data_IF_483823405001
#
_entry.id   IF_483823405001
#
_cell.length_a   1.000
_cell.length_b   1.000
_cell.length_c   1.000
_cell.angle_alpha   90.00
_cell.angle_beta   90.00
_cell.angle_gamma   90.00
#
_symmetry.space_group_name_H-M   'P 1'
#
loop_
_entity.id
_entity.type
_entity.pdbx_description
1 polymer ?
#
# COMPACT_ATOMS: atom_id res chain seq x y z
N UNK A 1 14.19 -13.79 -4.08
CA UNK A 1 14.81 -12.55 -3.31
C UNK A 1 15.46 -11.67 -4.29
N UNK A 2 15.26 -10.65 -4.23
CA UNK A 2 15.67 -9.54 -4.70
C UNK A 2 16.46 -8.63 -3.64
N UNK A 3 17.98 -8.89 -4.33
CA UNK A 3 19.19 -8.12 -3.44
C UNK A 3 19.46 -6.57 -3.99
N UNK A 4 18.78 -5.96 -4.98
CA UNK A 4 18.50 -4.38 -4.40
C UNK A 4 17.84 -4.00 -4.13
N UNK A 5 16.52 -4.40 -3.59
CA UNK A 5 15.41 -3.69 -2.16
C UNK A 5 15.82 -4.93 -1.15
N UNK A 6 17.03 -5.39 -0.35
CA UNK A 6 17.18 -6.57 0.25
C UNK A 6 16.20 -7.25 0.69
N UNK A 7 14.98 -7.88 -0.24
CA UNK A 7 13.63 -8.59 0.28
C UNK A 7 13.55 -10.03 -0.34
N UNK A 8 12.58 -10.56 0.05
CA UNK A 8 12.53 -12.06 -0.10
C UNK A 8 10.94 -11.65 -0.33
N UNK A 9 10.31 -12.52 -1.51
CA UNK A 9 9.39 -12.72 -1.76
C UNK A 9 8.49 -13.76 -1.62
N UNK A 10 7.43 -14.07 -1.33
CA UNK A 10 6.57 -15.25 -1.80
C UNK A 10 5.46 -15.28 -1.65
N UNK A 11 5.09 -15.94 -3.21
CA UNK A 11 3.81 -16.14 -3.78
C UNK A 11 2.68 -16.50 -3.28
N UNK A 12 1.61 -16.88 -3.02
CA UNK A 12 0.65 -17.56 -2.88
C UNK A 12 -0.84 -17.19 -3.04
N UNK A 13 -1.75 -18.46 -3.71
CA UNK A 13 -2.87 -18.26 -4.14
C UNK A 13 -3.75 -17.95 -3.20
N UNK A 14 -4.77 -17.17 -3.13
CA UNK A 14 -5.82 -16.79 -2.31
C UNK A 14 -7.13 -17.75 -2.91
N UNK A 15 -7.82 -18.38 -1.46
CA UNK A 15 -8.93 -19.18 -1.36
C UNK A 15 -9.05 -20.50 -1.69
N UNK A 16 -10.05 -21.33 -1.36
CA UNK A 16 -9.84 -22.69 -1.51
C UNK A 16 -9.95 -23.67 -2.67
N UNK A 17 -10.67 -22.60 -4.41
CA UNK A 17 -10.47 -23.31 -5.58
C UNK A 17 -9.29 -22.55 -5.95
N UNK A 18 -8.65 -21.78 -5.81
CA UNK A 18 -7.78 -20.82 -6.46
C UNK A 18 -6.14 -21.90 -6.83
N UNK A 19 -6.07 -22.02 -7.81
CA UNK A 19 -5.16 -22.47 -8.47
C UNK A 19 -3.88 -21.38 -8.67
N UNK A 20 -4.22 -20.69 -9.12
CA UNK A 20 -3.44 -19.31 -9.74
C UNK A 20 -2.42 -18.36 -8.58
N UNK A 21 -1.77 -17.73 -8.83
CA UNK A 21 -1.25 -17.14 -7.75
C UNK A 21 -1.71 -15.60 -8.17
N UNK A 22 -1.97 -14.93 -7.20
CA UNK A 22 -2.79 -13.55 -6.92
C UNK A 22 -2.31 -12.94 -6.00
N UNK A 23 -1.03 -13.27 -4.66
CA UNK A 23 -1.06 -12.43 -3.75
C UNK A 23 0.20 -13.06 -3.33
N UNK A 24 0.97 -11.95 -2.80
CA UNK A 24 2.10 -12.07 -2.16
C UNK A 24 2.77 -11.42 -0.45
N UNK A 25 3.72 -12.04 0.09
CA UNK A 25 3.86 -11.77 1.36
C UNK A 25 5.79 -11.24 0.82
N UNK A 26 5.86 -9.96 1.10
CA UNK A 26 7.55 -9.83 1.18
C UNK A 26 8.23 -9.20 2.32
N UNK A 27 9.28 -9.47 2.45
CA UNK A 27 10.18 -9.14 3.90
C UNK A 27 11.42 -8.71 3.59
N UNK A 28 11.47 -7.11 3.78
CA UNK A 28 12.48 -6.53 3.89
C UNK A 28 13.77 -7.04 4.94
N UNK A 29 14.53 -7.55 4.81
CA UNK A 29 15.89 -7.74 5.73
C UNK A 29 16.08 -7.02 6.53
N UNK A 30 16.56 -5.74 5.50
CA UNK A 30 17.77 -4.44 5.91
C UNK A 30 16.65 -3.88 7.15
N UNK A 31 15.26 -3.45 6.30
CA UNK A 31 14.29 -3.01 7.77
C UNK A 31 13.78 -3.34 8.19
N UNK A 32 13.51 -4.68 8.27
CA UNK A 32 12.69 -5.56 8.96
C UNK A 32 11.55 -5.29 9.04
N UNK A 33 10.86 -5.10 7.59
CA UNK A 33 9.58 -4.59 7.39
C UNK A 33 8.85 -6.16 6.50
N UNK A 34 7.46 -6.37 6.83
CA UNK A 34 6.79 -7.15 6.06
C UNK A 34 6.10 -6.25 5.19
N UNK A 35 6.12 -6.61 4.00
CA UNK A 35 4.53 -5.91 3.04
C UNK A 35 4.16 -7.33 2.39
N UNK A 36 2.57 -6.74 2.13
CA UNK A 36 1.58 -7.41 1.55
C UNK A 36 0.84 -6.87 0.22
N UNK A 37 0.91 -7.61 -1.15
CA UNK A 37 0.32 -6.88 -1.98
C UNK A 37 -0.69 -8.66 -2.60
N UNK A 38 -1.43 -7.24 -3.86
CA UNK A 38 -1.77 -8.68 -4.83
C UNK A 38 -0.90 -8.59 -6.16
N UNK A 39 -0.41 -9.35 -6.84
CA UNK A 39 0.34 -9.77 -7.69
C UNK A 39 0.21 -10.60 -8.79
N UNK A 40 -0.78 -11.00 -9.97
CA UNK A 40 -1.19 -11.87 -10.71
C UNK A 40 -0.30 -12.11 -11.32
N UNK A 41 0.69 -13.02 -11.28
CA UNK A 41 1.89 -13.38 -11.91
C UNK A 41 2.16 -14.97 -11.90
N UNK A 42 2.55 -15.75 -13.08
CA UNK A 42 3.24 -16.85 -12.76
C UNK A 42 4.25 -17.02 -12.87
N UNK A 43 5.32 -17.73 -13.82
CA UNK A 43 6.21 -17.83 -13.73
C UNK A 43 7.31 -16.59 -13.81
N UNK A 44 8.50 -17.02 -12.86
CA UNK A 44 9.27 -15.24 -12.23
C UNK A 44 11.10 -15.89 -12.94
N UNK A 45 11.21 -15.14 -13.41
CA UNK A 45 12.80 -14.64 -13.10
C UNK A 45 13.53 -13.10 -12.66
N UNK A 46 14.41 -13.59 -11.64
CA UNK A 46 14.49 -12.07 -11.20
C UNK A 46 15.92 -12.25 -11.73
N UNK A 47 16.61 -10.96 -11.20
CA UNK A 47 17.92 -10.19 -11.89
C UNK A 47 18.57 -11.26 -12.38
N UNK A 48 19.06 -11.74 -13.84
CA UNK A 48 20.15 -12.64 -14.04
C UNK A 48 20.89 -11.93 -15.48
N UNK A 49 20.26 -12.04 -16.60
CA UNK A 49 20.62 -11.76 -17.45
C UNK A 49 19.79 -10.10 -18.39
N UNK A 50 18.94 -9.95 -17.41
CA UNK A 50 18.06 -8.46 -18.33
C UNK A 50 18.25 -7.73 -16.74
N UNK A 51 18.14 -6.66 -17.04
CA UNK A 51 18.43 -5.71 -15.60
C UNK A 51 17.14 -5.65 -14.70
N UNK A 52 16.29 -6.06 -15.03
CA UNK A 52 15.20 -6.24 -14.84
C UNK A 52 14.21 -7.75 -14.17
N UNK A 53 13.56 -7.55 -13.57
CA UNK A 53 12.35 -9.48 -13.15
C UNK A 53 11.95 -9.29 -14.73
N UNK A 54 11.48 -10.51 -15.07
CA UNK A 54 10.58 -10.63 -15.53
C UNK A 54 9.42 -11.68 -15.11
N UNK A 55 8.14 -11.56 -15.47
CA UNK A 55 7.06 -12.80 -15.11
C UNK A 55 6.25 -12.58 -16.41
N UNK A 56 5.71 -13.77 -16.55
CA UNK A 56 4.52 -14.18 -16.99
C UNK A 56 3.08 -14.17 -16.42
N UNK A 57 2.23 -13.12 -17.58
CA UNK A 57 1.21 -13.58 -16.85
C UNK A 57 0.63 -14.47 -16.49
N UNK A 58 -0.97 -14.75 -15.22
CA UNK A 58 -1.78 -15.97 -14.92
C UNK A 58 -2.84 -16.14 -16.31
N UNK A 59 -2.64 -17.05 -16.40
CA UNK A 59 -4.16 -17.38 -17.35
C UNK A 59 -5.38 -17.45 -16.73
N UNK A 60 -6.33 -16.26 -15.96
CA UNK A 60 -7.31 -16.08 -15.29
C UNK A 60 -8.60 -16.19 -16.14
N UNK A 61 -8.34 -16.70 -17.32
CA UNK A 61 -9.55 -17.21 -18.65
C UNK A 61 -9.91 -15.82 -19.59
N UNK A 62 -9.27 -14.24 -18.90
CA UNK A 62 -9.20 -12.85 -18.81
C UNK A 62 -8.24 -12.84 -20.29
N UNK A 63 -8.39 -12.17 -21.31
CA UNK A 63 -7.70 -11.52 -22.67
C UNK A 63 -6.41 -11.06 -22.43
N UNK A 64 -5.70 -11.12 -21.07
CA UNK A 64 -4.17 -11.13 -20.81
C UNK A 64 -3.72 -11.88 -20.46
N UNK A 65 -3.86 -13.31 -20.58
CA UNK A 65 -2.90 -14.73 -20.86
C UNK A 65 -2.12 -14.47 -22.10
N UNK A 66 -0.81 -14.50 -22.08
CA UNK A 66 0.04 -14.86 -22.65
C UNK A 66 1.07 -13.40 -22.80
N UNK A 67 0.82 -12.69 -21.52
CA UNK A 67 2.39 -11.46 -21.26
C UNK A 67 3.47 -11.91 -20.96
N UNK A 68 4.25 -11.14 -21.54
CA UNK A 68 5.61 -10.67 -20.41
C UNK A 68 5.71 -9.76 -19.58
N UNK A 69 5.65 -9.30 -18.46
CA UNK A 69 6.14 -8.21 -18.11
C UNK A 69 7.53 -8.49 -17.13
N UNK A 70 7.62 -7.19 -17.96
CA UNK A 70 9.18 -6.11 -17.43
C UNK A 70 8.87 -5.67 -15.26
N UNK A 71 9.23 -5.82 -14.82
CA UNK A 71 8.77 -5.52 -13.60
C UNK A 71 10.22 -4.48 -13.02
N UNK A 72 9.70 -3.74 -12.20
CA UNK A 72 10.89 -2.45 -11.62
C UNK A 72 11.66 -1.32 -12.51
N UNK A 73 10.55 -1.26 -13.81
CA UNK A 73 10.11 -0.35 -14.73
C UNK A 73 9.14 0.72 -14.09
N UNK A 74 9.32 1.83 -14.35
CA UNK A 74 8.20 3.06 -14.21
C UNK A 74 7.70 3.33 -13.30
N UNK A 75 6.26 3.82 -13.09
CA UNK A 75 5.89 4.35 -12.15
C UNK A 75 3.96 3.48 -12.06
N UNK A 76 3.52 2.97 -13.09
CA UNK A 76 2.24 2.54 -13.06
C UNK A 76 2.12 0.78 -13.04
N UNK A 77 1.23 0.25 -13.19
CA UNK A 77 1.23 -0.88 -13.24
C UNK A 77 0.29 -1.25 -15.01
N UNK A 78 1.65 -1.29 -16.05
CA UNK A 78 0.62 -1.08 -17.04
C UNK A 78 -0.09 0.13 -17.80
N UNK A 79 0.39 1.02 -17.56
CA UNK A 79 -0.35 2.27 -17.54
C UNK A 79 -1.42 2.62 -16.86
N UNK A 80 -1.59 2.24 -15.39
CA UNK A 80 -2.71 1.86 -14.78
C UNK A 80 -1.58 2.35 -13.51
N UNK A 81 -2.83 3.40 -12.50
CA UNK A 81 -2.22 3.74 -11.21
C UNK A 81 -1.62 2.55 -10.33
N UNK A 82 -0.68 2.61 -9.46
CA UNK A 82 -0.88 1.88 -8.68
C UNK A 82 -0.87 2.32 -7.28
N UNK A 83 -1.93 1.60 -6.56
CA UNK A 83 -2.45 1.82 -5.14
C UNK A 83 -1.37 0.94 -4.19
N UNK A 84 -0.66 2.06 -3.77
CA UNK A 84 0.16 1.50 -2.36
C UNK A 84 -0.66 2.35 -1.00
N UNK A 85 -0.35 1.57 -0.11
CA UNK A 85 -0.54 2.22 1.58
C UNK A 85 -0.26 1.41 2.61
N UNK A 86 -0.16 2.71 3.67
CA UNK A 86 0.01 2.09 4.67
C UNK A 86 -0.38 2.04 5.56
N UNK A 87 -0.90 1.69 6.95
CA UNK A 87 -1.92 2.06 8.09
C UNK A 87 -0.96 1.43 9.17
N UNK A 88 -1.37 2.73 10.21
CA UNK A 88 -0.69 2.48 11.76
C UNK A 88 -1.56 1.31 12.43
N UNK A 89 -0.63 0.78 13.36
CA UNK A 89 -1.78 0.41 14.42
C UNK A 89 -2.56 1.68 15.33
N UNK A 90 -3.18 0.65 16.31
CA UNK A 90 -3.85 1.83 17.24
C UNK A 90 -3.10 2.68 18.09
N UNK A 91 -3.13 4.22 17.38
CA UNK A 91 -3.01 5.06 18.51
C UNK A 91 -3.98 5.45 19.04
N UNK A 92 -3.60 6.06 20.67
CA UNK A 92 -4.40 5.99 21.92
C UNK A 92 -3.53 7.20 22.83
N UNK A 93 -3.80 7.12 23.53
CA UNK A 93 -3.40 8.75 24.39
C UNK A 93 -3.89 8.03 26.19
N UNK A 94 -2.48 7.94 27.06
CA UNK A 94 -3.35 7.10 28.42
C UNK A 94 -4.09 5.73 28.63
N UNK A 95 -3.29 4.56 27.46
CA UNK A 95 -3.39 3.25 27.73
C UNK A 95 -5.11 3.11 27.31
N UNK A 96 -5.72 4.15 26.05
CA UNK A 96 -6.71 4.14 25.69
C UNK A 96 -7.96 4.56 26.79
N UNK A 97 -7.83 5.38 27.92
CA UNK A 97 -8.64 5.53 28.89
C UNK A 97 -9.33 7.18 28.56
N UNK A 98 -8.50 7.71 27.86
CA UNK A 98 -8.75 8.94 27.13
C UNK A 98 -9.26 9.26 25.69
N UNK A 99 -10.42 10.11 25.84
CA UNK A 99 -10.59 10.36 24.35
C UNK A 99 -8.96 11.13 23.88
N UNK A 100 -8.83 11.16 22.46
CA UNK A 100 -8.13 11.96 21.84
C UNK A 100 -8.94 12.70 20.43
N UNK A 101 -8.70 14.01 20.47
CA UNK A 101 -9.14 14.83 19.04
C UNK A 101 -7.86 15.25 18.35
N UNK A 102 -8.24 14.84 16.97
CA UNK A 102 -7.25 15.02 15.70
C UNK A 102 -7.78 16.02 15.24
N UNK A 103 -7.34 17.10 15.15
CA UNK A 103 -7.80 18.56 14.44
C UNK A 103 -7.16 19.03 13.04
N UNK A 104 -6.48 18.47 12.73
CA UNK A 104 -5.47 18.83 11.74
C UNK A 104 -4.37 17.82 11.38
N UNK A 105 -4.36 17.68 10.47
CA UNK A 105 -3.11 17.20 9.39
C UNK A 105 -1.29 17.79 9.10
N UNK A 106 -0.41 17.70 9.38
CA UNK A 106 0.32 18.55 8.61
C UNK A 106 1.17 17.35 8.02
N UNK A 107 1.18 17.51 7.19
CA UNK A 107 1.61 16.40 5.76
C UNK A 107 3.52 16.69 5.63
N UNK A 108 4.14 15.57 5.66
CA UNK A 108 5.37 15.83 5.35
C UNK A 108 5.68 14.78 4.37
N UNK A 109 5.37 15.02 2.97
CA UNK A 109 5.39 14.29 2.07
C UNK A 109 6.71 14.96 0.90
N UNK A 110 7.05 14.39 0.28
CA UNK A 110 7.97 14.60 -0.87
C UNK A 110 7.39 13.28 -2.17
N UNK A 111 6.86 14.23 -2.88
CA UNK A 111 6.63 14.23 -4.32
C UNK A 111 7.71 14.24 -5.33
N UNK A 112 7.67 12.50 -5.51
CA UNK A 112 8.52 13.07 -6.96
C UNK A 112 8.08 12.22 -8.22
N UNK A 113 8.08 12.94 -9.42
CA UNK A 113 7.70 11.99 -10.78
C UNK A 113 7.22 13.22 -11.01
N UNK A 114 7.02 12.93 -12.64
CA UNK A 114 6.39 13.87 -13.37
C UNK A 114 5.17 14.38 -13.86
N UNK A 115 4.18 14.10 -12.57
CA UNK A 115 2.61 14.65 -12.40
C UNK A 115 2.28 15.67 -11.34
N UNK A 116 1.92 16.32 -12.33
CA UNK A 116 1.25 17.10 -11.53
C UNK A 116 0.30 16.92 -10.75
N UNK A 117 -0.33 16.00 -10.73
CA UNK A 117 -1.52 15.50 -10.02
C UNK A 117 -0.95 14.80 -9.25
N UNK A 118 0.22 14.30 -8.66
CA UNK A 118 0.17 13.43 -7.58
C UNK A 118 -1.01 13.93 -6.42
N UNK A 119 -1.41 13.14 -5.32
CA UNK A 119 -2.21 13.02 -4.53
C UNK A 119 -1.65 11.78 -3.61
N UNK A 120 -2.20 12.12 -2.13
CA UNK A 120 -1.80 10.91 -1.11
C UNK A 120 -3.14 11.16 -0.34
N UNK A 121 -4.11 10.09 -0.05
CA UNK A 121 -5.21 10.23 0.71
C UNK A 121 -4.80 9.67 2.33
N UNK A 122 -5.25 10.73 3.13
CA UNK A 122 -5.54 10.39 4.82
C UNK A 122 -6.67 10.02 5.31
N UNK A 123 -6.75 8.78 5.46
CA UNK A 123 -7.69 8.36 6.18
C UNK A 123 -7.91 8.13 7.80
N UNK A 124 -8.31 8.87 8.58
CA UNK A 124 -8.73 8.53 9.77
C UNK A 124 -9.94 7.57 9.83
N UNK A 125 -9.31 6.10 10.91
CA UNK A 125 -10.34 5.72 11.43
C UNK A 125 -10.11 5.85 12.91
N UNK A 126 -11.54 5.33 13.51
CA UNK A 126 -11.60 5.67 15.27
C UNK A 126 -12.25 4.35 15.56
N UNK A 127 -12.35 4.32 17.04
CA UNK A 127 -12.83 3.61 17.46
C UNK A 127 -12.89 3.82 19.22
N UNK A 128 -14.07 3.47 19.73
CA UNK A 128 -14.39 3.92 21.27
C UNK A 128 -14.14 2.93 22.21
N UNK A 129 -14.33 1.48 21.93
CA UNK A 129 -14.28 0.48 23.03
C UNK A 129 -12.97 -0.28 22.58
N UNK A 130 -12.51 -1.42 23.39
CA UNK A 130 -11.59 -2.44 23.07
C UNK A 130 -12.25 -2.76 21.92
N UNK A 131 -11.62 -3.80 20.75
CA UNK A 131 -11.95 -4.63 19.92
C UNK A 131 -13.18 -4.73 19.15
N UNK A 132 -13.27 -2.83 18.68
CA UNK A 132 -13.77 -2.09 17.76
C UNK A 132 -13.84 -2.43 16.95
N UNK A 133 -14.13 -2.69 15.60
CA UNK A 133 -13.73 -2.24 14.22
C UNK A 133 -13.21 -0.86 14.13
N UNK A 134 -12.03 0.01 13.80
CA UNK A 134 -12.37 1.31 13.70
C UNK A 134 -12.93 1.69 12.50
N UNK A 135 -13.73 2.99 12.59
CA UNK A 135 -14.57 3.22 11.54
C UNK A 135 -14.06 4.74 10.76
N UNK A 136 -13.93 4.75 9.36
CA UNK A 136 -13.61 6.25 8.95
C UNK A 136 -14.34 6.93 9.77
N UNK A 137 -13.56 7.95 10.58
CA UNK A 137 -13.59 9.48 11.23
C UNK A 137 -13.79 10.57 10.29
N UNK A 138 -13.02 10.40 9.31
CA UNK A 138 -12.08 11.96 8.75
C UNK A 138 -10.75 11.45 7.29
N UNK A 139 -11.39 11.81 6.36
CA UNK A 139 -10.66 11.99 5.09
C UNK A 139 -10.10 13.33 4.82
N UNK A 140 -8.78 13.17 3.95
CA UNK A 140 -8.17 14.55 3.73
C UNK A 140 -6.82 13.60 2.47
N UNK A 141 -7.30 14.48 1.65
CA UNK A 141 -6.45 14.49 0.54
C UNK A 141 -5.56 15.33 0.17
N UNK A 142 -3.64 15.12 0.31
CA UNK A 142 -2.99 15.77 0.30
C UNK A 142 -1.96 15.92 -1.20
N UNK A 143 -1.33 17.06 -1.71
CA UNK A 143 -0.93 17.64 -2.67
C UNK A 143 0.37 18.16 -2.73
N UNK A 144 0.98 18.02 -3.50
CA UNK A 144 2.37 18.61 -3.34
C UNK A 144 2.42 20.45 -2.84
N UNK A 145 1.12 20.71 -3.01
CA UNK A 145 0.59 22.52 -2.52
C UNK A 145 -0.24 22.20 -1.18
N UNK A 146 -0.06 20.98 -0.71
CA UNK A 146 -0.72 21.21 0.46
C UNK A 146 0.21 21.26 1.77
N UNK A 147 -0.10 22.66 2.24
CA UNK A 147 0.89 22.90 4.13
C UNK A 147 0.10 22.24 5.04
N UNK A 148 -1.51 22.08 5.30
CA UNK A 148 -2.14 21.34 6.33
C UNK A 148 -3.17 21.25 5.95
N UNK A 149 -4.26 19.80 6.33
CA UNK A 149 -5.20 19.82 6.42
C UNK A 149 -6.08 19.51 7.21
N UNK A 150 -7.24 20.65 7.57
CA UNK A 150 -8.28 20.83 8.85
C UNK A 150 -9.11 19.34 8.80
N UNK A 151 -9.17 18.78 9.42
CA UNK A 151 -10.22 17.42 10.34
C UNK A 151 -10.28 18.01 11.67
N UNK A 152 -11.27 17.27 11.80
CA UNK A 152 -12.07 16.90 13.15
C UNK A 152 -12.74 15.76 13.89
N UNK A 153 -12.32 14.49 14.46
CA UNK A 153 -12.24 13.57 14.45
C UNK A 153 -11.75 13.51 16.39
N UNK A 154 -12.82 12.38 16.82
CA UNK A 154 -12.49 12.30 18.37
C UNK A 154 -12.99 10.61 18.57
N UNK A 155 -11.68 10.38 19.18
CA UNK A 155 -11.73 8.39 18.98
C UNK A 155 -11.16 8.31 20.72
N UNK A 156 -10.90 6.90 21.53
CA UNK A 156 -10.29 6.49 21.82
C UNK A 156 -9.49 6.02 21.11
N UNK A 157 -9.30 5.41 20.22
CA UNK A 157 -7.92 4.75 19.29
C UNK A 157 -8.29 5.33 17.89
N UNK A 158 -7.00 5.72 17.30
CA UNK A 158 -7.59 6.25 15.96
C UNK A 158 -6.45 5.51 15.12
N UNK A 159 -6.68 5.36 13.91
CA UNK A 159 -5.83 4.35 12.98
C UNK A 159 -5.63 5.32 11.92
N UNK A 160 -4.35 5.39 11.21
CA UNK A 160 -4.33 6.63 10.48
C UNK A 160 -3.72 5.58 9.51
N UNK A 161 -4.54 5.69 8.04
CA UNK A 161 -3.65 5.11 6.69
C UNK A 161 -3.97 5.98 5.67
N UNK A 162 -2.80 6.16 4.90
CA UNK A 162 -2.20 6.99 3.85
C UNK A 162 -2.11 5.97 2.57
N UNK A 163 -2.94 6.78 1.48
CA UNK A 163 -2.66 5.94 0.52
C UNK A 163 -2.75 6.32 -0.67
N UNK A 164 -2.04 5.91 -1.62
CA UNK A 164 -2.02 6.68 -2.85
C UNK A 164 -2.69 6.76 -3.88
N UNK A 165 -3.58 7.94 -3.93
CA UNK A 165 -5.01 8.32 -4.81
C UNK A 165 -4.45 9.06 -6.55
N UNK A 166 -3.79 8.94 -6.60
CA UNK A 166 -3.32 9.65 -8.11
C UNK A 166 -1.96 8.87 -8.74
N UNK A 167 -2.22 8.60 -10.49
CA UNK A 167 -1.39 7.85 -11.20
C UNK A 167 -0.22 9.38 -11.32
#
# INVERSE_FOLDING_TARGET
ENNDFSEVIWFYPVGTDNTEITNYVSYNYAENLWAVGTLDRGAWIGYSQNSNPIASSVNTGVTDANFLYNHETGFDDDGSAMTAFVESGDLEIGEGDRFMMISRIIPDFKFSGSTSDASVDFTIKGSNFPLETPTTQATATVTSSTTQSNIRTRARHAVVRVESSGA
#
